data_IF_490478654603
#
_entry.id   IF_490478654603
#
_cell.length_a   1.000
_cell.length_b   1.000
_cell.length_c   1.000
_cell.angle_alpha   90.00
_cell.angle_beta   90.00
_cell.angle_gamma   90.00
#
_symmetry.space_group_name_H-M   'P 1'
#
loop_
_entity.id
_entity.type
_entity.pdbx_description
1 polymer ?
#
# COMPACT_ATOMS: atom_id res chain seq x y z
N UNK A 1 -8.82 -4.10 18.24
CA UNK A 1 -8.80 -4.64 17.44
C UNK A 1 -8.27 -3.52 16.24
N UNK A 2 -6.67 -3.44 16.30
CA UNK A 2 -6.01 -2.55 14.88
C UNK A 2 -6.73 -2.76 14.04
N UNK A 3 -7.29 -1.91 13.26
CA UNK A 3 -7.67 -2.12 11.99
C UNK A 3 -6.49 -1.53 11.67
N UNK A 4 -6.15 -2.78 10.35
CA UNK A 4 -4.72 -2.71 10.03
C UNK A 4 -4.84 -2.28 8.58
N UNK A 5 -3.82 -1.51 8.59
CA UNK A 5 -3.96 0.18 7.61
C UNK A 5 -4.01 -0.93 6.23
N UNK A 6 -4.39 -0.65 4.85
CA UNK A 6 -4.51 -0.81 3.73
C UNK A 6 -3.41 -1.06 3.16
N UNK A 7 -2.22 -0.36 3.35
CA UNK A 7 -0.64 -0.91 3.03
C UNK A 7 -0.19 -2.59 3.63
N UNK A 8 -0.97 -2.74 5.49
CA UNK A 8 -0.80 -3.97 5.66
C UNK A 8 -1.54 -5.00 5.16
N UNK A 9 -2.37 -5.06 4.84
CA UNK A 9 -3.38 -5.54 3.74
C UNK A 9 -2.50 -5.72 2.69
N UNK A 10 -2.35 -4.75 1.57
CA UNK A 10 -1.86 -5.14 0.29
C UNK A 10 -0.26 -6.10 0.66
N UNK A 11 0.55 -5.96 1.83
CA UNK A 11 1.34 -6.80 2.34
C UNK A 11 1.46 -8.12 2.40
N UNK A 12 -0.01 -8.34 2.87
CA UNK A 12 -0.34 -10.05 3.24
C UNK A 12 -1.04 -10.78 2.32
N UNK A 13 -1.71 -9.96 1.31
CA UNK A 13 -2.01 -10.07 -0.11
C UNK A 13 -1.39 -10.53 -0.76
N UNK A 14 0.11 -9.63 -0.97
CA UNK A 14 1.62 -9.95 -2.11
C UNK A 14 1.90 -11.50 -1.22
N UNK A 15 2.41 -10.90 -0.13
CA UNK A 15 2.68 -12.26 0.50
C UNK A 15 1.95 -13.91 0.35
N UNK A 16 0.92 -13.93 0.81
CA UNK A 16 0.23 -14.84 0.35
C UNK A 16 -0.01 -15.51 -1.33
N UNK A 17 0.66 -14.59 -2.34
CA UNK A 17 0.15 -14.45 -3.71
C UNK A 17 -0.83 -14.44 -3.87
N UNK A 18 -1.85 -13.57 -3.80
CA UNK A 18 -3.25 -13.43 -4.00
C UNK A 18 -3.12 -11.94 -4.97
N UNK A 19 -2.83 -12.00 -6.34
CA UNK A 19 -2.84 -11.27 -6.82
C UNK A 19 -4.06 -10.36 -7.10
N UNK A 20 -5.12 -10.82 -7.51
CA UNK A 20 -6.23 -10.27 -7.86
C UNK A 20 -6.82 -9.57 -6.08
N UNK A 21 -6.56 -9.70 -5.47
CA UNK A 21 -6.83 -8.89 -3.91
C UNK A 21 -5.79 -8.22 -3.65
N UNK A 22 -4.69 -8.14 -3.79
CA UNK A 22 -3.50 -7.16 -4.34
C UNK A 22 -3.71 -6.14 -4.96
N UNK A 23 -4.20 -6.38 -5.91
CA UNK A 23 -4.44 -5.51 -6.91
C UNK A 23 -6.15 -4.53 -7.09
N UNK A 24 -7.04 -5.09 -6.20
CA UNK A 24 -8.39 -4.39 -5.96
C UNK A 24 -7.82 -3.47 -4.29
N UNK A 25 -6.70 -3.71 -3.47
CA UNK A 25 -6.44 -3.08 -2.13
C UNK A 25 -5.94 -2.02 -2.76
N UNK A 26 -4.86 -2.18 -3.86
CA UNK A 26 -4.10 -0.83 -4.61
C UNK A 26 -5.18 0.28 -5.07
N UNK A 27 -6.12 -0.12 -5.66
CA UNK A 27 -6.86 0.66 -6.58
C UNK A 27 -7.94 1.23 -5.53
N UNK A 28 -8.13 0.70 -4.59
CA UNK A 28 -9.19 1.37 -3.41
C UNK A 28 -8.32 2.33 -2.69
N UNK A 29 -7.09 2.10 -2.50
CA UNK A 29 -6.17 3.31 -1.57
C UNK A 29 -6.30 4.66 -2.37
N UNK A 30 -6.66 5.62 -0.98
CA UNK A 30 -6.69 6.83 -1.44
C UNK A 30 -5.58 7.97 -0.81
N UNK A 31 -5.50 9.38 -0.69
CA UNK A 31 -4.32 9.71 -0.52
C UNK A 31 -4.46 9.54 1.52
N UNK A 32 -5.33 9.39 1.87
CA UNK A 32 -5.25 9.48 3.28
C UNK A 32 -4.55 8.23 3.53
N UNK A 33 -4.87 6.90 3.09
CA UNK A 33 -3.78 5.66 3.15
C UNK A 33 -2.27 6.04 3.00
N UNK A 34 -1.62 7.08 2.56
CA UNK A 34 -0.91 7.65 2.17
C UNK A 34 -0.41 8.95 3.71
N UNK A 35 -0.56 9.13 3.94
CA UNK A 35 -0.89 10.85 4.82
C UNK A 35 -1.02 9.97 6.41
N UNK A 36 -0.31 11.42 7.17
CA UNK A 36 -0.49 10.85 8.94
C UNK A 36 0.20 9.93 9.40
N UNK A 37 -0.51 9.16 10.13
CA UNK A 37 -0.33 8.23 10.85
C UNK A 37 0.31 6.70 9.90
N UNK A 38 -0.67 6.43 8.79
CA UNK A 38 -0.64 5.56 7.93
C UNK A 38 0.47 5.53 7.23
N UNK A 39 1.21 7.17 6.83
CA UNK A 39 2.70 7.14 6.31
C UNK A 39 3.39 6.28 7.37
N UNK A 40 3.83 6.79 8.82
CA UNK A 40 4.60 5.86 9.41
C UNK A 40 4.76 4.62 9.70
N UNK A 41 3.49 4.41 9.75
CA UNK A 41 3.08 2.21 9.50
C UNK A 41 3.62 1.89 8.15
N UNK A 42 3.23 2.59 6.95
CA UNK A 42 3.95 2.50 5.49
C UNK A 42 4.74 2.52 5.19
N UNK A 43 6.20 3.30 6.38
CA UNK A 43 7.81 3.13 6.28
C UNK A 43 7.67 1.88 7.26
N UNK A 44 7.27 1.20 7.92
CA UNK A 44 7.49 0.03 8.40
C UNK A 44 7.27 -0.88 7.77
N UNK A 45 6.19 -1.14 6.83
CA UNK A 45 5.63 -2.02 5.84
C UNK A 45 6.08 -2.45 4.75
N UNK A 46 6.86 -0.94 4.19
CA UNK A 46 8.07 -0.84 2.69
C UNK A 46 9.15 -1.39 2.81
N UNK A 47 9.41 -1.60 4.02
CA UNK A 47 10.82 -2.64 4.36
C UNK A 47 10.77 -4.18 4.52
N UNK A 48 9.15 -4.48 4.58
CA UNK A 48 8.57 -6.16 4.44
C UNK A 48 8.22 -6.17 3.60
N UNK A 49 8.49 -5.14 2.38
CA UNK A 49 7.83 -5.82 0.69
C UNK A 49 9.02 -6.17 0.12
N UNK A 50 8.71 -6.46 -1.14
CA UNK A 50 9.32 -7.14 -1.78
C UNK A 50 9.68 -5.68 -2.85
N UNK A 51 10.80 -5.53 -3.72
CA UNK A 51 10.77 -4.21 -4.43
C UNK A 51 9.83 -3.98 -5.41
N UNK A 52 9.09 -5.58 -5.76
CA UNK A 52 7.83 -4.90 -6.86
C UNK A 52 6.34 -4.30 -6.56
N UNK A 53 6.33 -4.57 -4.84
CA UNK A 53 5.48 -4.40 -4.33
C UNK A 53 5.31 -3.02 -4.09
N UNK A 54 7.27 -2.95 -3.63
CA UNK A 54 6.89 -1.38 -3.31
C UNK A 54 6.79 -0.57 -4.66
N UNK A 55 7.59 -1.02 -5.73
CA UNK A 55 6.87 -0.32 -7.19
C UNK A 55 5.66 0.05 -7.11
N UNK A 56 4.51 -0.85 -7.21
CA UNK A 56 3.37 -0.54 -7.36
C UNK A 56 2.74 0.26 -6.58
N UNK A 57 3.11 0.17 -5.02
CA UNK A 57 2.59 1.30 -3.93
C UNK A 57 2.98 2.60 -4.56
N UNK A 58 4.48 2.91 -4.98
CA UNK A 58 4.83 4.83 -5.37
C UNK A 58 4.41 4.77 -6.57
N UNK A 59 4.34 3.76 -7.79
CA UNK A 59 2.81 3.85 -8.56
C UNK A 59 1.56 4.41 -8.04
N UNK A 60 1.07 4.14 -7.71
CA UNK A 60 -0.16 4.47 -6.71
C UNK A 60 -0.35 6.24 -5.99
N UNK A 61 0.74 6.19 -5.24
CA UNK A 61 0.93 7.57 -4.71
C UNK A 61 0.95 8.40 -5.98
N UNK A 62 2.35 8.20 -6.86
CA UNK A 62 2.10 8.87 -8.05
C UNK A 62 0.82 9.13 -8.52
N UNK A 63 0.46 8.77 -8.91
CA UNK A 63 -1.27 8.77 -9.12
C UNK A 63 -2.05 9.54 -8.43
N UNK A 64 -2.34 9.26 -7.43
CA UNK A 64 -2.83 10.57 -6.13
C UNK A 64 -2.45 11.42 -6.31
N UNK A 65 -1.07 11.93 -5.91
CA UNK A 65 0.06 13.16 -5.76
C UNK A 65 0.47 13.72 -6.70
N UNK A 66 0.51 13.14 -7.59
CA UNK A 66 1.15 13.89 -8.71
C UNK A 66 0.15 14.28 -9.27
N UNK A 67 -0.03 15.89 -9.06
CA UNK A 67 -0.37 16.48 -10.00
C UNK A 67 -0.04 16.60 -11.51
N UNK A 68 -0.99 16.75 -12.23
CA UNK A 68 -1.08 17.12 -13.86
C UNK A 68 -0.96 18.76 -13.62
#
# INVERSE_FOLDING_TARGET
MSDKSAICKFRLADQCGNIGMKEQLLKQMTKEDFCGENYLDNLSENNKLGPEAVKELSERHMELFGTK
#
